data_IF_869807681949
#
_entry.id   IF_869807681949
#
_cell.length_a   1.000
_cell.length_b   1.000
_cell.length_c   1.000
_cell.angle_alpha   90.00
_cell.angle_beta   90.00
_cell.angle_gamma   90.00
#
_symmetry.space_group_name_H-M   'P 1'
#
loop_
_entity.id
_entity.type
_entity.pdbx_description
1 polymer ?
#
# COMPACT_ATOMS: atom_id res chain seq x y z
N UNK A 1 -22.39 34.31 -18.61
CA UNK A 1 -22.62 33.18 -18.13
C UNK A 1 -21.26 32.14 -17.80
N UNK A 2 -20.93 32.15 -16.49
CA UNK A 2 -19.91 31.54 -16.34
C UNK A 2 -20.01 29.63 -15.91
N UNK A 3 -19.83 28.95 -16.91
CA UNK A 3 -19.22 27.82 -17.15
C UNK A 3 -18.48 27.17 -16.18
N UNK A 4 -18.58 26.31 -15.07
CA UNK A 4 -17.65 25.63 -14.01
C UNK A 4 -17.62 23.74 -14.26
N UNK A 5 -16.58 23.46 -14.54
CA UNK A 5 -16.22 22.14 -15.29
C UNK A 5 -15.47 21.24 -14.02
N UNK A 6 -15.54 20.57 -13.71
CA UNK A 6 -15.16 19.41 -12.88
C UNK A 6 -14.91 18.49 -13.27
N UNK A 7 -13.50 18.01 -13.81
CA UNK A 7 -13.04 17.16 -14.08
C UNK A 7 -12.34 15.86 -12.92
N UNK A 8 -12.97 14.80 -12.30
CA UNK A 8 -12.46 13.79 -11.41
C UNK A 8 -10.96 13.23 -11.80
N UNK A 9 -10.20 13.31 -11.49
CA UNK A 9 -9.34 12.18 -11.57
C UNK A 9 -8.87 10.99 -11.07
N UNK A 10 -9.37 9.89 -11.64
CA UNK A 10 -9.43 8.75 -10.81
C UNK A 10 -7.59 8.33 -10.73
N UNK A 11 -7.88 7.14 -9.76
CA UNK A 11 -6.41 6.80 -9.53
C UNK A 11 -5.93 5.88 -10.77
N UNK A 12 -6.50 5.32 -11.51
CA UNK A 12 -6.56 4.41 -12.38
C UNK A 12 -5.64 5.62 -13.72
N UNK A 13 -6.19 6.63 -13.95
CA UNK A 13 -6.13 7.21 -15.00
C UNK A 13 -4.85 8.31 -14.57
N UNK A 14 -4.24 8.55 -13.05
CA UNK A 14 -3.39 9.17 -12.53
C UNK A 14 -1.99 7.86 -12.61
N UNK A 15 -2.01 7.14 -12.90
CA UNK A 15 -1.44 5.75 -12.70
C UNK A 15 -1.18 5.40 -14.73
N UNK A 16 -1.80 5.88 -15.22
CA UNK A 16 -1.81 5.67 -16.54
C UNK A 16 -1.23 7.14 -17.46
N UNK A 17 -1.56 8.38 -16.58
CA UNK A 17 -0.99 9.70 -17.34
C UNK A 17 0.54 9.50 -17.18
N UNK A 18 1.00 10.51 -18.90
CA UNK A 18 2.07 10.80 -18.92
C UNK A 18 2.44 12.72 -18.60
N UNK A 19 3.99 12.83 -18.51
CA UNK A 19 4.33 13.77 -17.96
C UNK A 19 4.66 14.77 -19.44
N UNK A 20 5.13 15.48 -19.77
CA UNK A 20 5.32 16.27 -21.17
C UNK A 20 6.03 17.79 -20.62
N UNK A 21 7.42 17.74 -20.92
CA UNK A 21 7.95 19.18 -20.74
C UNK A 21 8.03 19.87 -22.00
N UNK A 22 7.74 20.86 -22.13
CA UNK A 22 7.36 22.25 -23.05
C UNK A 22 8.07 23.11 -22.76
N UNK A 23 8.92 23.85 -24.12
CA UNK A 23 10.19 24.84 -23.73
C UNK A 23 9.72 26.21 -23.95
N UNK A 24 9.95 27.16 -22.42
CA UNK A 24 9.60 28.67 -22.47
C UNK A 24 8.01 28.71 -23.01
N UNK A 25 7.57 28.37 -22.12
CA UNK A 25 5.93 28.23 -22.11
C UNK A 25 5.50 28.44 -20.41
N UNK A 26 4.71 29.74 -20.23
CA UNK A 26 4.38 30.34 -19.31
C UNK A 26 2.75 28.89 -18.81
N UNK A 27 2.08 28.75 -17.77
CA UNK A 27 0.97 28.14 -17.81
C UNK A 27 0.22 28.73 -18.36
N UNK A 28 -0.25 30.59 -18.13
CA UNK A 28 -1.35 30.78 -18.91
C UNK A 28 -1.33 30.84 -19.89
N UNK A 29 0.32 30.93 -20.63
CA UNK A 29 0.18 31.49 -22.81
C UNK A 29 -0.22 29.78 -23.21
N UNK A 30 0.04 28.66 -22.32
CA UNK A 30 -0.03 27.48 -22.86
C UNK A 30 -1.88 27.12 -22.24
N UNK A 31 -2.78 27.52 -22.02
CA UNK A 31 -4.12 27.65 -21.91
C UNK A 31 -4.76 28.12 -22.55
N UNK A 32 -4.13 29.60 -22.57
CA UNK A 32 -4.73 30.03 -23.65
C UNK A 32 -4.79 29.91 -25.18
N UNK A 33 -3.17 30.10 -25.83
CA UNK A 33 -2.71 29.97 -27.61
C UNK A 33 -2.50 28.39 -27.35
N UNK A 34 -1.47 27.61 -26.73
CA UNK A 34 -1.02 26.09 -27.18
C UNK A 34 -1.84 25.22 -26.55
N UNK A 35 -3.11 24.91 -25.58
CA UNK A 35 -3.71 24.17 -25.33
C UNK A 35 -4.21 22.84 -26.46
N UNK A 36 -5.17 24.06 -27.60
CA UNK A 36 -5.58 23.64 -28.64
C UNK A 36 -4.77 23.02 -29.96
N UNK A 37 -3.51 23.81 -29.93
CA UNK A 37 -2.39 22.74 -30.68
C UNK A 37 -2.50 21.54 -30.00
N UNK A 38 -2.28 21.40 -28.69
CA UNK A 38 -1.60 19.72 -27.86
C UNK A 38 -2.79 19.00 -27.77
N UNK A 39 -3.91 19.61 -27.75
CA UNK A 39 -5.15 18.27 -27.71
C UNK A 39 -5.18 18.02 -29.39
N UNK A 40 -5.04 18.41 -30.13
CA UNK A 40 -5.45 18.24 -32.14
C UNK A 40 -3.94 17.49 -31.81
N UNK A 41 -2.82 17.82 -31.38
CA UNK A 41 -1.81 16.70 -31.62
C UNK A 41 -2.35 15.36 -30.86
N UNK A 42 -2.67 15.45 -29.59
CA UNK A 42 -2.48 14.03 -29.46
C UNK A 42 -3.86 13.43 -29.72
N UNK A 43 -4.38 14.05 -30.37
CA UNK A 43 -5.97 13.59 -30.87
C UNK A 43 -5.54 12.77 -32.03
N UNK A 44 -4.59 13.57 -32.86
CA UNK A 44 -3.90 13.28 -34.15
C UNK A 44 -2.96 11.81 -34.37
N UNK A 45 -2.42 12.02 -33.41
CA UNK A 45 -1.24 10.70 -32.80
C UNK A 45 -2.17 9.20 -32.17
N UNK A 46 -3.06 9.57 -31.27
CA UNK A 46 -3.38 8.64 -30.57
C UNK A 46 -4.79 7.98 -31.30
N UNK A 47 -5.08 8.41 -32.47
CA UNK A 47 -6.38 8.41 -32.92
C UNK A 47 -7.62 8.24 -31.95
N UNK A 48 -7.75 9.26 -31.18
CA UNK A 48 -8.84 9.50 -29.87
C UNK A 48 -9.55 10.87 -30.33
N UNK A 49 -10.73 10.97 -29.34
CA UNK A 49 -11.54 12.03 -29.14
C UNK A 49 -10.88 13.33 -28.15
N UNK A 50 -11.01 14.62 -29.12
CA UNK A 50 -10.63 15.51 -28.08
C UNK A 50 -10.86 15.76 -26.20
N UNK A 51 -11.65 15.52 -26.03
CA UNK A 51 -12.75 14.94 -25.18
C UNK A 51 -12.05 13.70 -24.11
N UNK A 52 -11.31 12.73 -25.18
CA UNK A 52 -10.37 11.99 -24.14
C UNK A 52 -9.53 12.00 -23.50
N UNK A 53 -8.83 13.09 -24.44
CA UNK A 53 -7.81 13.64 -23.42
C UNK A 53 -7.64 14.73 -22.40
N UNK A 54 -7.66 14.07 -21.56
CA UNK A 54 -7.79 15.04 -19.91
C UNK A 54 -6.61 15.53 -19.26
N UNK A 55 -6.21 16.53 -19.38
CA UNK A 55 -5.03 17.41 -18.92
C UNK A 55 -5.04 17.87 -17.27
N UNK A 56 -4.56 16.79 -16.79
CA UNK A 56 -4.59 16.46 -14.86
C UNK A 56 -3.86 17.61 -14.17
N UNK A 57 -2.67 17.98 -14.59
CA UNK A 57 -1.82 19.07 -14.38
C UNK A 57 -1.42 20.13 -15.03
N UNK A 58 -0.84 21.24 -14.84
CA UNK A 58 0.06 21.87 -15.27
C UNK A 58 1.04 23.24 -14.08
N UNK A 59 2.01 22.68 -14.79
CA UNK A 59 2.99 23.70 -13.82
C UNK A 59 4.60 23.97 -14.21
N UNK A 60 4.95 25.06 -13.82
CA UNK A 60 6.18 25.45 -14.45
C UNK A 60 7.33 24.28 -13.57
N UNK A 61 8.12 24.41 -15.12
CA UNK A 61 8.98 22.81 -14.78
C UNK A 61 9.54 22.89 -13.57
N UNK A 62 9.87 22.33 -12.57
CA UNK A 62 10.86 22.31 -11.15
C UNK A 62 12.27 20.94 -11.71
N UNK A 63 13.21 21.90 -12.19
CA UNK A 63 14.47 21.46 -12.01
C UNK A 63 14.66 20.69 -10.41
N UNK A 64 14.57 19.95 -10.45
CA UNK A 64 14.64 19.02 -8.97
C UNK A 64 15.86 17.64 -9.51
N UNK A 65 17.45 18.33 -9.00
CA UNK A 65 18.35 18.11 -9.19
C UNK A 65 19.44 18.15 -10.51
N UNK A 66 20.40 18.78 -10.25
CA UNK A 66 21.61 18.73 -9.97
C UNK A 66 22.93 19.91 -10.16
N UNK A 67 23.81 19.71 -9.26
CA UNK A 67 24.64 21.45 -9.33
C UNK A 67 24.68 22.62 -9.67
N UNK A 68 25.11 23.36 -8.22
CA UNK A 68 24.73 24.74 -8.46
C UNK A 68 25.56 25.42 -9.11
N UNK A 69 27.11 24.60 -10.29
CA UNK A 69 27.28 25.39 -11.16
C UNK A 69 26.31 25.78 -12.39
N UNK A 70 25.60 25.08 -12.46
CA UNK A 70 25.09 24.98 -13.51
C UNK A 70 23.47 25.99 -13.52
N UNK A 71 23.48 26.34 -12.24
CA UNK A 71 22.37 27.22 -11.58
C UNK A 71 22.25 28.88 -12.41
N UNK A 72 23.74 29.34 -12.79
CA UNK A 72 24.18 30.13 -13.41
C UNK A 72 23.79 30.72 -14.67
N UNK A 73 23.68 29.68 -15.69
CA UNK A 73 22.82 29.55 -16.97
C UNK A 73 21.34 29.08 -16.95
N UNK A 74 20.95 28.27 -16.34
CA UNK A 74 19.20 27.88 -16.23
C UNK A 74 18.37 28.51 -15.58
N UNK A 75 18.13 29.59 -15.00
CA UNK A 75 17.96 30.56 -14.00
C UNK A 75 16.74 31.49 -14.78
N UNK A 76 16.82 31.03 -16.30
CA UNK A 76 16.26 32.12 -17.28
C UNK A 76 14.75 30.99 -18.12
N UNK A 77 15.09 29.36 -17.77
CA UNK A 77 13.85 28.83 -18.76
C UNK A 77 12.80 28.78 -18.02
N UNK A 78 11.72 29.06 -18.68
CA UNK A 78 10.15 28.80 -18.25
C UNK A 78 9.67 27.91 -18.73
N UNK A 79 10.22 26.80 -18.77
CA UNK A 79 9.65 25.07 -19.22
C UNK A 79 8.36 24.81 -18.65
N UNK A 80 7.41 24.05 -18.98
CA UNK A 80 6.17 23.98 -18.51
C UNK A 80 6.03 22.72 -18.66
N UNK A 81 5.79 22.24 -17.11
CA UNK A 81 5.40 20.54 -17.31
C UNK A 81 4.02 20.34 -17.37
N UNK A 82 3.50 19.46 -18.39
CA UNK A 82 1.70 19.41 -18.77
C UNK A 82 1.71 17.73 -18.26
N UNK A 83 0.76 17.36 -17.50
CA UNK A 83 0.41 16.00 -16.86
C UNK A 83 -0.96 15.93 -17.97
N UNK A 84 -1.02 14.81 -18.48
CA UNK A 84 -2.17 14.45 -19.09
C UNK A 84 -2.62 12.84 -19.07
N UNK A 85 -3.78 12.31 -18.80
CA UNK A 85 -4.40 11.19 -19.52
C UNK A 85 -4.84 10.71 -20.52
N UNK A 86 -5.63 10.02 -20.84
CA UNK A 86 -5.99 9.74 -21.99
C UNK A 86 -7.03 8.14 -22.02
N UNK A 87 -8.09 8.44 -22.01
CA UNK A 87 -9.48 7.67 -21.77
C UNK A 87 -9.84 7.04 -22.87
N UNK A 88 -10.06 5.40 -23.02
CA UNK A 88 -10.36 4.92 -23.93
C UNK A 88 -12.03 4.62 -23.83
N UNK A 89 -12.31 5.75 -24.03
CA UNK A 89 -13.86 5.62 -24.00
C UNK A 89 -14.53 5.45 -22.29
N UNK A 90 -15.47 4.54 -22.26
CA UNK A 90 -15.71 3.58 -21.02
C UNK A 90 -14.68 2.53 -20.76
N UNK A 91 -13.85 2.19 -20.77
CA UNK A 91 -12.87 1.33 -20.94
C UNK A 91 -11.70 1.38 -20.51
N UNK A 92 -11.99 2.48 -19.03
CA UNK A 92 -10.53 3.07 -18.80
C UNK A 92 -9.72 3.61 -19.66
N UNK A 93 -8.40 3.83 -19.00
CA UNK A 93 -7.00 4.49 -20.02
C UNK A 93 -6.96 3.49 -20.95
N UNK A 94 -5.58 4.65 -21.26
CA UNK A 94 -4.67 3.78 -22.44
C UNK A 94 -3.34 4.15 -21.61
N UNK A 95 -2.50 3.14 -21.50
CA UNK A 95 -1.75 3.03 -20.72
C UNK A 95 -0.35 3.81 -21.34
N UNK A 96 0.33 4.31 -19.75
CA UNK A 96 1.44 5.49 -20.29
C UNK A 96 2.04 4.86 -21.18
N UNK A 97 2.93 3.63 -20.65
CA UNK A 97 4.02 3.30 -22.04
C UNK A 97 3.30 3.57 -23.28
N UNK A 98 2.06 2.78 -23.58
CA UNK A 98 1.83 3.29 -25.01
C UNK A 98 1.81 4.47 -25.89
N UNK A 99 1.50 5.50 -24.90
CA UNK A 99 1.27 6.73 -25.01
C UNK A 99 2.65 7.38 -25.42
N UNK A 100 3.35 6.94 -24.42
CA UNK A 100 5.15 7.68 -24.14
C UNK A 100 5.57 6.95 -25.62
N UNK A 101 5.66 5.71 -25.95
CA UNK A 101 6.28 5.49 -27.01
C UNK A 101 5.57 5.99 -28.54
N UNK A 102 4.71 5.98 -28.85
CA UNK A 102 3.94 6.83 -29.86
C UNK A 102 4.30 8.61 -29.87
N UNK A 103 4.28 9.07 -28.71
CA UNK A 103 4.34 9.97 -28.43
C UNK A 103 6.26 10.77 -28.77
N UNK A 104 7.24 9.61 -28.23
CA UNK A 104 8.63 8.99 -28.72
C UNK A 104 8.76 9.41 -30.44
N UNK A 105 8.09 8.13 -30.63
CA UNK A 105 8.08 7.93 -32.21
C UNK A 105 7.69 9.17 -33.11
N UNK A 106 7.55 10.35 -32.79
CA UNK A 106 6.40 11.48 -33.61
C UNK A 106 6.59 12.47 -32.96
N UNK A 107 7.69 12.49 -32.09
CA UNK A 107 8.03 13.68 -31.39
C UNK A 107 7.73 15.19 -32.07
N UNK A 108 8.23 15.32 -33.46
CA UNK A 108 8.46 16.12 -34.50
C UNK A 108 6.68 16.49 -34.56
N UNK A 109 6.01 15.23 -34.92
CA UNK A 109 4.61 16.03 -35.50
C UNK A 109 3.83 16.74 -34.07
N UNK A 110 4.25 16.09 -33.43
CA UNK A 110 3.68 16.76 -31.84
C UNK A 110 3.88 17.99 -31.68
N UNK A 111 5.38 18.65 -31.78
CA UNK A 111 6.01 19.98 -32.08
C UNK A 111 5.17 20.65 -32.70
N UNK A 112 5.32 20.12 -34.11
CA UNK A 112 4.41 21.00 -35.35
C UNK A 112 3.10 21.08 -34.71
N UNK A 113 2.15 20.20 -34.32
CA UNK A 113 1.05 20.51 -33.76
C UNK A 113 0.84 21.22 -32.90
N UNK A 114 1.63 21.36 -31.60
CA UNK A 114 1.79 22.30 -30.45
C UNK A 114 1.95 23.47 -30.71
N UNK A 115 3.28 23.69 -31.60
CA UNK A 115 3.95 24.84 -32.29
C UNK A 115 5.10 25.24 -30.93
N UNK A 116 5.33 23.95 -29.91
CA UNK A 116 6.84 24.23 -29.14
C UNK A 116 7.51 23.05 -28.97
N UNK A 117 8.62 23.42 -28.44
CA UNK A 117 9.55 22.33 -28.43
C UNK A 117 9.29 21.57 -27.64
N UNK A 118 9.59 19.76 -27.40
CA UNK A 118 9.15 18.72 -26.82
C UNK A 118 11.09 18.92 -25.89
N UNK A 119 10.88 19.14 -24.78
CA UNK A 119 11.93 18.96 -23.59
C UNK A 119 12.47 17.60 -23.26
N UNK A 120 11.51 17.58 -22.52
CA UNK A 120 11.12 15.52 -22.09
C UNK A 120 10.08 15.11 -22.49
N UNK A 121 9.89 13.77 -22.38
CA UNK A 121 9.06 12.91 -22.16
C UNK A 121 8.87 12.19 -21.06
N UNK A 122 8.43 11.71 -19.80
CA UNK A 122 8.32 11.17 -18.58
C UNK A 122 8.47 10.08 -19.15
N UNK A 123 9.59 8.86 -18.82
CA UNK A 123 10.05 7.63 -18.83
C UNK A 123 10.13 7.03 -17.75
N UNK A 124 9.51 6.01 -17.55
CA UNK A 124 9.84 4.98 -16.00
C UNK A 124 11.32 4.92 -15.71
N UNK A 125 11.35 5.50 -14.62
CA UNK A 125 12.82 5.22 -14.30
C UNK A 125 12.74 3.90 -13.38
N UNK A 126 12.06 3.25 -13.03
CA UNK A 126 12.29 1.65 -12.58
C UNK A 126 13.28 1.11 -13.22
N UNK A 127 14.26 0.39 -12.64
CA UNK A 127 14.92 -0.61 -13.63
C UNK A 127 15.07 -1.68 -12.74
N UNK A 128 15.32 -2.84 -13.34
CA UNK A 128 15.31 -3.85 -12.60
C UNK A 128 16.53 -4.17 -11.62
N UNK A 129 17.79 -3.49 -11.44
CA UNK A 129 18.47 -3.29 -10.50
C UNK A 129 18.30 -1.93 -9.43
N UNK A 130 16.80 -1.42 -9.48
CA UNK A 130 16.55 -0.20 -8.80
C UNK A 130 16.64 -0.82 -6.80
N UNK A 131 15.45 -1.58 -6.92
CA UNK A 131 14.98 -1.88 -6.08
C UNK A 131 16.07 -3.60 -5.70
N UNK A 132 16.84 -3.45 -4.97
CA UNK A 132 17.75 -4.50 -4.30
C UNK A 132 17.04 -6.13 -4.46
N UNK A 133 16.00 -6.43 -3.39
CA UNK A 133 15.04 -6.90 -2.86
C UNK A 133 13.78 -7.22 -3.29
N UNK A 134 13.21 -6.79 -4.27
CA UNK A 134 11.70 -6.37 -4.28
C UNK A 134 11.17 -5.58 -6.25
N UNK A 135 9.97 -4.92 -5.84
CA UNK A 135 9.60 -4.59 -7.28
C UNK A 135 9.49 -3.27 -7.10
N UNK A 136 9.84 -2.37 -8.33
CA UNK A 136 10.05 -0.90 -8.30
C UNK A 136 8.34 -0.39 -8.85
N UNK A 137 8.18 0.58 -8.37
CA UNK A 137 6.71 1.47 -9.08
C UNK A 137 7.09 2.93 -9.24
N UNK A 138 6.93 3.48 -10.19
CA UNK A 138 7.73 4.83 -10.45
C UNK A 138 6.02 5.48 -11.16
N UNK A 139 5.31 6.54 -10.55
CA UNK A 139 4.69 6.85 -10.32
C UNK A 139 4.39 8.24 -10.19
N UNK A 140 3.36 8.58 -10.93
CA UNK A 140 2.84 10.26 -10.28
C UNK A 140 1.95 10.65 -9.03
N UNK A 141 2.39 11.58 -8.51
CA UNK A 141 1.80 11.90 -7.15
C UNK A 141 1.17 13.22 -7.53
N UNK A 142 -0.13 13.72 -7.17
CA UNK A 142 -0.45 15.33 -7.34
C UNK A 142 -0.24 15.17 -5.74
N UNK A 143 0.17 16.52 -4.86
CA UNK A 143 0.38 17.00 -4.26
C UNK A 143 -1.44 17.89 -3.93
N UNK A 144 -1.98 17.56 -2.95
CA UNK A 144 -3.11 17.89 -2.56
C UNK A 144 -3.30 19.51 -1.63
N UNK A 145 -2.16 19.63 -1.17
CA UNK A 145 -2.17 20.72 -0.61
C UNK A 145 -1.46 22.02 -1.36
N UNK A 146 -0.86 21.79 -2.54
CA UNK A 146 -0.36 22.93 -3.25
C UNK A 146 -1.04 22.92 -4.49
N UNK A 147 -2.13 23.84 -4.96
CA UNK A 147 -2.76 24.01 -5.99
C UNK A 147 -2.51 25.45 -6.70
N UNK A 148 -2.30 25.45 -8.06
CA UNK A 148 -1.71 26.81 -8.75
C UNK A 148 -3.19 27.21 -9.33
N UNK A 149 -3.27 28.57 -9.27
CA UNK A 149 -4.86 28.89 -9.27
C UNK A 149 -4.41 29.74 -11.05
N UNK A 150 -4.88 29.28 -12.21
CA UNK A 150 -4.54 29.93 -13.37
C UNK A 150 -5.64 30.92 -13.65
N UNK A 151 -5.95 31.76 -14.10
CA UNK A 151 -6.49 33.01 -14.30
C UNK A 151 -6.39 33.83 -15.64
N UNK A 152 -7.39 33.46 -16.86
CA UNK A 152 -6.69 34.37 -17.19
C UNK A 152 -8.22 35.46 -18.24
N UNK A 153 -8.69 36.04 -18.99
CA UNK A 153 -9.48 36.70 -19.80
C UNK A 153 -10.86 35.90 -19.81
N UNK A 154 -10.91 34.77 -20.09
CA UNK A 154 -11.81 34.07 -20.56
C UNK A 154 -11.57 32.29 -19.68
N UNK A 155 -10.93 32.31 -19.02
CA UNK A 155 -10.25 30.71 -18.14
C UNK A 155 -10.16 31.14 -16.76
N UNK A 156 -10.59 30.58 -15.97
CA UNK A 156 -10.09 30.24 -14.44
C UNK A 156 -9.96 28.45 -14.35
N UNK A 157 -8.60 28.24 -13.92
CA UNK A 157 -7.97 26.79 -13.87
C UNK A 157 -7.07 26.77 -13.28
N UNK A 158 -7.76 25.45 -12.20
CA UNK A 158 -7.00 24.90 -11.18
C UNK A 158 -6.49 23.66 -11.28
N UNK A 159 -4.57 24.32 -10.89
CA UNK A 159 -3.74 23.14 -11.50
C UNK A 159 -3.44 22.39 -9.98
N UNK A 160 -3.55 20.82 -9.31
CA UNK A 160 -3.02 20.22 -8.52
C UNK A 160 -1.30 20.40 -8.80
N UNK A 161 -0.13 20.70 -8.15
CA UNK A 161 1.15 20.17 -8.19
C UNK A 161 1.17 18.41 -8.27
N UNK A 162 2.24 18.63 -9.47
CA UNK A 162 2.18 16.95 -9.34
C UNK A 162 4.16 16.51 -9.16
N UNK A 163 4.57 15.64 -8.99
CA UNK A 163 5.79 15.13 -8.99
C UNK A 163 6.13 13.74 -8.96
N UNK A 164 7.14 13.70 -8.92
CA UNK A 164 7.42 11.67 -9.82
C UNK A 164 7.82 11.00 -8.26
N UNK A 165 7.33 9.68 -8.22
CA UNK A 165 7.89 9.24 -6.92
C UNK A 165 8.20 7.91 -7.51
N UNK A 166 9.69 7.30 -6.58
CA UNK A 166 9.88 5.61 -7.47
C UNK A 166 9.59 4.98 -5.54
N UNK A 167 8.59 4.21 -5.77
CA UNK A 167 8.74 3.59 -4.52
C UNK A 167 8.87 2.01 -4.93
N UNK A 168 9.77 0.82 -3.78
CA UNK A 168 10.23 -0.15 -3.86
C UNK A 168 9.05 -0.89 -2.94
N UNK A 169 8.30 -1.89 -3.42
CA UNK A 169 7.68 -2.93 -2.70
C UNK A 169 8.75 -4.14 -2.28
N UNK A 170 9.10 -4.13 -1.17
CA UNK A 170 10.22 -4.99 -0.67
C UNK A 170 9.41 -6.55 -0.48
N UNK A 171 10.56 -7.58 -0.96
CA UNK A 171 10.22 -8.68 -0.75
C UNK A 171 9.95 -9.45 0.58
N UNK A 172 9.61 -10.51 1.27
CA UNK A 172 9.66 -10.12 2.46
C UNK A 172 10.92 -10.60 3.41
N UNK A 173 11.02 -9.78 4.49
CA UNK A 173 12.25 -9.81 5.14
C UNK A 173 13.38 -9.31 4.74
N UNK A 174 13.18 -8.51 3.90
CA UNK A 174 13.76 -7.36 3.21
C UNK A 174 13.38 -5.66 3.61
N UNK A 175 14.02 -4.58 3.66
CA UNK A 175 13.66 -3.30 4.14
C UNK A 175 14.52 -2.57 3.66
N UNK A 176 14.42 -1.24 4.21
CA UNK A 176 15.02 0.04 3.47
C UNK A 176 14.75 0.72 1.99
N UNK A 177 14.71 1.74 1.75
CA UNK A 177 14.18 2.58 1.07
C UNK A 177 14.39 1.59 -0.41
N UNK A 178 15.38 0.65 -0.31
CA UNK A 178 15.66 0.20 -1.63
C UNK A 178 15.76 -0.88 -1.60
N UNK A 179 14.82 -1.49 -0.45
CA UNK A 179 14.78 -3.23 -0.03
C UNK A 179 16.27 -3.38 -0.10
N UNK A 180 17.50 -2.71 0.35
CA UNK A 180 18.55 -3.13 0.38
C UNK A 180 19.19 -3.55 1.97
N UNK A 181 18.33 -3.50 2.72
CA UNK A 181 18.46 -4.03 4.33
C UNK A 181 17.78 -5.29 4.61
N UNK A 182 18.43 -6.28 4.98
CA UNK A 182 17.84 -7.86 5.57
C UNK A 182 16.93 -7.09 7.06
N UNK A 183 15.70 -7.21 6.90
CA UNK A 183 15.42 -6.63 8.37
C UNK A 183 15.05 -8.09 8.35
N UNK A 184 15.17 -9.55 8.51
CA UNK A 184 15.10 -10.45 8.83
C UNK A 184 16.50 -11.27 8.55
N UNK A 185 17.39 -11.99 9.04
CA UNK A 185 18.32 -12.68 8.89
C UNK A 185 18.17 -13.80 8.19
N UNK A 186 17.25 -14.40 7.89
CA UNK A 186 16.68 -15.55 7.42
C UNK A 186 16.63 -15.29 5.83
N UNK A 187 16.59 -14.02 5.21
CA UNK A 187 16.12 -13.45 3.74
C UNK A 187 17.76 -14.03 3.32
N UNK A 188 18.66 -13.77 4.13
CA UNK A 188 20.37 -14.31 3.56
C UNK A 188 20.79 -15.39 3.32
N UNK A 189 19.53 -16.82 3.57
CA UNK A 189 19.42 -17.96 3.56
C UNK A 189 20.70 -18.42 4.30
N UNK A 190 20.75 -17.99 5.64
CA UNK A 190 21.89 -18.74 6.88
C UNK A 190 21.99 -20.09 6.58
N UNK A 191 20.70 -20.59 6.47
CA UNK A 191 20.51 -22.14 6.94
C UNK A 191 21.20 -23.33 5.89
N UNK A 192 21.24 -24.23 5.99
CA UNK A 192 21.51 -25.21 5.16
C UNK A 192 20.99 -25.41 4.57
N UNK A 193 20.37 -26.11 2.85
CA UNK A 193 19.26 -26.47 2.05
C UNK A 193 18.11 -27.31 2.91
N UNK A 194 18.79 -28.41 4.18
CA UNK A 194 18.08 -29.46 4.94
C UNK A 194 17.08 -28.68 5.93
N UNK A 195 17.57 -27.35 6.30
CA UNK A 195 17.24 -26.86 7.45
C UNK A 195 16.06 -25.42 7.00
N UNK A 196 15.26 -25.29 7.73
CA UNK A 196 13.96 -24.30 7.68
C UNK A 196 14.80 -23.07 8.46
N UNK A 197 14.82 -21.85 7.91
CA UNK A 197 15.34 -21.02 8.92
C UNK A 197 14.00 -20.33 9.64
N UNK A 198 13.85 -19.87 10.50
CA UNK A 198 13.21 -19.33 11.67
C UNK A 198 13.95 -17.87 12.13
N UNK A 199 13.29 -16.57 12.42
CA UNK A 199 13.54 -15.85 12.99
C UNK A 199 13.80 -16.03 14.12
N UNK A 200 15.05 -15.36 15.14
CA UNK A 200 14.94 -15.64 16.48
C UNK A 200 15.40 -14.52 17.51
N UNK A 201 15.40 -14.55 17.95
CA UNK A 201 15.81 -13.28 19.36
C UNK A 201 16.91 -13.51 19.83
N UNK A 202 17.79 -14.42 19.15
CA UNK A 202 19.41 -14.72 19.37
C UNK A 202 20.44 -13.54 18.76
N UNK A 203 21.62 -13.77 19.29
CA UNK A 203 22.42 -12.82 18.91
C UNK A 203 22.56 -12.65 17.54
N UNK A 204 21.96 -13.60 16.45
CA UNK A 204 22.45 -14.34 15.29
C UNK A 204 21.09 -13.45 14.56
N UNK A 205 20.19 -13.76 15.48
CA UNK A 205 18.65 -13.05 14.94
C UNK A 205 17.80 -14.49 13.73
N UNK A 206 18.77 -15.67 13.61
CA UNK A 206 17.97 -16.88 13.24
C UNK A 206 18.28 -17.60 14.11
N UNK A 207 17.64 -18.63 13.62
CA UNK A 207 17.64 -20.57 14.62
C UNK A 207 17.31 -21.34 13.06
N UNK A 208 17.82 -22.28 12.72
CA UNK A 208 18.07 -23.25 12.07
C UNK A 208 17.33 -24.59 12.36
N UNK A 209 16.25 -24.77 11.66
CA UNK A 209 15.43 -25.79 12.90
C UNK A 209 15.06 -27.00 11.31
N UNK A 210 15.09 -27.87 11.66
CA UNK A 210 14.05 -29.47 11.13
C UNK A 210 13.45 -29.04 10.12
N UNK A 211 12.32 -28.98 9.22
CA UNK A 211 10.71 -29.34 8.64
C UNK A 211 10.07 -30.84 9.59
N UNK A 212 8.99 -29.62 9.36
CA UNK A 212 8.03 -30.60 10.36
C UNK A 212 7.88 -32.42 10.43
N UNK A 213 8.16 -32.90 11.53
CA UNK A 213 7.92 -34.38 11.60
C UNK A 213 9.62 -34.86 11.24
N UNK A 214 10.52 -34.18 11.19
CA UNK A 214 11.94 -34.58 10.90
C UNK A 214 12.74 -33.94 11.79
N UNK A 215 13.77 -34.71 12.13
CA UNK A 215 14.85 -34.46 13.45
C UNK A 215 16.65 -34.73 13.02
N UNK A 216 17.37 -34.85 13.72
CA UNK A 216 18.57 -35.15 13.63
C UNK A 216 19.26 -33.84 13.11
N UNK A 217 21.04 -34.21 12.89
CA UNK A 217 22.04 -33.24 12.28
C UNK A 217 21.41 -32.53 11.24
N UNK A 218 21.03 -33.88 10.38
CA UNK A 218 20.57 -33.16 8.51
C UNK A 218 19.21 -33.78 8.37
N UNK A 219 18.54 -33.79 9.35
CA UNK A 219 16.89 -33.40 9.62
C UNK A 219 16.28 -34.97 8.44
N UNK A 220 17.07 -36.00 8.25
CA UNK A 220 16.71 -37.16 7.80
C UNK A 220 15.86 -38.13 8.75
N UNK A 221 15.64 -38.14 10.38
CA UNK A 221 15.05 -38.73 11.36
C UNK A 221 13.92 -38.35 10.92
N UNK A 222 12.72 -39.19 10.83
CA UNK A 222 11.34 -39.06 10.81
C UNK A 222 10.51 -39.51 11.96
N UNK A 223 10.00 -38.13 12.28
CA UNK A 223 9.68 -38.64 14.13
C UNK A 223 7.61 -39.16 13.87
N UNK A 224 7.68 -40.17 14.01
CA UNK A 224 6.44 -40.91 13.51
C UNK A 224 5.83 -40.81 15.25
N UNK A 225 4.81 -39.36 15.58
CA UNK A 225 3.64 -39.72 16.53
C UNK A 225 2.28 -40.44 15.87
N UNK A 226 2.77 -41.71 16.58
CA UNK A 226 1.47 -42.67 16.19
C UNK A 226 0.21 -42.71 16.98
N UNK A 227 0.13 -41.83 17.83
CA UNK A 227 -0.98 -41.73 18.73
C UNK A 227 -2.42 -40.81 18.28
N UNK A 228 -3.20 -41.03 18.84
CA UNK A 228 -4.63 -40.25 17.97
C UNK A 228 -4.59 -39.15 18.35
N UNK A 229 -4.15 -39.06 19.85
CA UNK A 229 -4.12 -37.41 20.48
C UNK A 229 -2.68 -37.20 20.71
N UNK A 230 -1.62 -37.13 19.79
CA UNK A 230 -0.85 -36.40 19.54
C UNK A 230 -1.19 -35.61 18.31
N UNK A 231 -1.51 -33.96 19.03
CA UNK A 231 -1.53 -33.04 18.00
C UNK A 231 -0.23 -32.34 17.92
N UNK A 232 0.49 -32.38 16.99
CA UNK A 232 2.21 -31.48 16.45
C UNK A 232 1.26 -30.06 16.45
N UNK A 233 2.13 -29.41 17.48
CA UNK A 233 2.51 -28.18 16.96
C UNK A 233 2.88 -27.47 15.94
N UNK A 234 2.04 -27.33 15.38
CA UNK A 234 2.70 -26.71 13.67
C UNK A 234 3.33 -25.26 13.78
N UNK A 235 4.39 -25.03 13.86
CA UNK A 235 4.84 -23.61 13.91
C UNK A 235 4.16 -22.62 15.05
N UNK A 236 3.95 -22.22 16.09
CA UNK A 236 3.65 -21.49 16.96
C UNK A 236 4.14 -19.94 16.99
N UNK A 237 3.11 -19.08 16.56
CA UNK A 237 4.00 -17.54 16.52
C UNK A 237 4.15 -17.43 18.21
N UNK A 238 5.44 -17.06 18.02
CA UNK A 238 5.79 -16.63 19.54
C UNK A 238 5.99 -14.96 19.71
N UNK A 239 5.25 -14.35 20.48
CA UNK A 239 5.54 -13.04 21.09
C UNK A 239 5.40 -12.60 22.18
N UNK A 240 6.70 -12.14 21.82
CA UNK A 240 7.76 -11.76 23.52
C UNK A 240 7.46 -9.63 23.19
N UNK A 241 7.41 -9.30 24.57
CA UNK A 241 8.02 -7.82 24.83
C UNK A 241 6.50 -7.29 23.38
N UNK A 242 7.24 -6.28 22.76
CA UNK A 242 6.52 -5.71 22.20
C UNK A 242 5.94 -6.26 20.36
N UNK A 243 6.66 -7.44 20.31
CA UNK A 243 5.97 -8.19 19.05
C UNK A 243 4.43 -8.20 18.65
N UNK A 244 4.60 -8.31 17.78
CA UNK A 244 3.06 -7.85 17.00
C UNK A 244 3.12 -8.60 15.79
N UNK A 245 2.20 -8.83 14.90
CA UNK A 245 1.65 -9.25 13.67
C UNK A 245 0.57 -8.55 12.88
N UNK A 246 0.43 -8.01 12.08
CA UNK A 246 -0.35 -7.21 11.52
C UNK A 246 -0.82 -7.60 10.26
N UNK A 247 -2.34 -7.57 10.18
CA UNK A 247 -2.61 -8.35 8.61
C UNK A 247 -3.75 -6.77 8.05
N UNK A 248 -3.49 -6.51 7.34
CA UNK A 248 -4.46 -5.59 6.55
C UNK A 248 -5.33 -6.26 5.66
N UNK A 249 -6.64 -6.08 6.09
CA UNK A 249 -7.73 -6.78 5.37
C UNK A 249 -8.14 -5.90 4.15
N UNK A 250 -8.74 -6.64 3.31
CA UNK A 250 -9.01 -5.76 1.64
C UNK A 250 -10.23 -5.82 1.82
N UNK A 251 -11.32 -6.58 2.78
CA UNK A 251 -12.49 -6.04 2.64
C UNK A 251 -13.06 -5.84 4.38
N UNK A 252 -13.92 -4.64 3.98
CA UNK A 252 -14.41 -4.30 6.19
C UNK A 252 -15.20 -5.66 6.54
N UNK A 253 -14.71 -5.64 7.92
CA UNK A 253 -15.84 -6.38 8.84
C UNK A 253 -16.95 -6.06 9.05
N UNK A 254 -17.48 -6.00 8.34
CA UNK A 254 -19.05 -5.12 8.18
C UNK A 254 -19.65 -5.82 9.53
N UNK A 255 -20.32 -7.25 9.85
CA UNK A 255 -21.14 -7.68 10.48
C UNK A 255 -21.00 -8.98 11.48
N UNK A 256 -20.02 -9.52 10.92
CA UNK A 256 -19.56 -11.02 11.99
C UNK A 256 -18.14 -10.87 11.87
N UNK A 257 -17.73 -11.67 12.50
CA UNK A 257 -16.25 -11.99 12.76
C UNK A 257 -16.38 -13.38 13.41
N UNK A 258 -15.87 -14.20 13.54
CA UNK A 258 -15.58 -15.43 13.41
C UNK A 258 -14.12 -15.44 13.48
N UNK A 259 -13.13 -15.62 15.13
CA UNK A 259 -11.92 -16.11 15.32
C UNK A 259 -11.91 -16.80 16.24
N UNK A 260 -11.00 -18.09 15.61
CA UNK A 260 -10.24 -18.93 16.43
C UNK A 260 -8.83 -19.20 16.49
N UNK A 261 -7.90 -19.65 17.60
CA UNK A 261 -7.19 -19.35 17.63
C UNK A 261 -6.61 -20.20 19.16
N UNK A 262 -5.41 -20.90 18.86
CA UNK A 262 -4.76 -21.86 20.40
C UNK A 262 -3.76 -20.97 20.96
N UNK A 263 -3.71 -20.91 22.21
CA UNK A 263 -2.30 -19.48 22.74
C UNK A 263 -1.93 -20.66 24.07
N UNK A 264 -0.72 -20.21 24.18
CA UNK A 264 0.01 -20.39 25.44
C UNK A 264 0.55 -19.95 26.47
N UNK A 265 0.66 -19.04 27.35
CA UNK A 265 1.00 -18.14 27.99
C UNK A 265 0.86 -18.58 29.54
N UNK A 266 1.84 -17.52 29.91
CA UNK A 266 2.31 -17.91 31.90
C UNK A 266 1.87 -16.30 32.37
N UNK A 267 1.37 -15.28 31.32
CA UNK A 267 1.29 -13.88 31.28
C UNK A 267 0.01 -13.54 31.92
N UNK A 268 0.08 -12.89 32.93
CA UNK A 268 -1.45 -12.61 33.64
C UNK A 268 -2.47 -11.57 32.90
N UNK A 269 -1.75 -10.84 31.93
CA UNK A 269 -2.31 -9.76 31.15
C UNK A 269 -1.76 -9.82 29.34
N UNK A 270 -2.73 -9.79 28.66
CA UNK A 270 -1.41 -9.68 27.07
C UNK A 270 -3.21 -9.52 25.91
N UNK A 271 -2.87 -8.60 24.81
CA UNK A 271 -3.43 -8.66 23.83
C UNK A 271 -3.44 -9.33 22.97
N UNK A 272 -4.46 -10.29 22.57
CA UNK A 272 -4.56 -11.26 21.29
C UNK A 272 -4.85 -10.96 20.06
N UNK A 273 -5.82 -10.19 19.95
CA UNK A 273 -6.21 -9.02 19.06
C UNK A 273 -6.62 -7.93 19.00
N UNK A 274 -6.78 -6.97 18.49
CA UNK A 274 -6.51 -5.57 18.22
C UNK A 274 -7.09 -4.87 16.48
N UNK A 275 -8.47 -4.73 16.81
CA UNK A 275 -8.51 -3.86 14.87
C UNK A 275 -9.79 -2.88 15.99
N UNK A 276 -9.21 -1.83 15.09
CA UNK A 276 -10.03 -0.46 15.04
C UNK A 276 -10.43 -0.02 14.23
N UNK A 277 -11.72 0.73 14.06
CA UNK A 277 -12.47 1.51 13.02
C UNK A 277 -12.36 3.49 13.41
N UNK A 278 -12.97 4.09 12.67
CA UNK A 278 -13.20 5.33 12.98
C UNK A 278 -13.84 5.97 14.39
N UNK A 279 -14.55 4.81 14.50
CA UNK A 279 -15.85 4.74 16.05
C UNK A 279 -15.83 3.72 17.00
N UNK A 280 -15.34 2.36 15.93
CA UNK A 280 -15.54 1.29 16.48
C UNK A 280 -14.35 0.74 16.62
N UNK A 281 -14.09 -0.74 17.76
CA UNK A 281 -13.10 -1.75 18.09
C UNK A 281 -13.46 -2.66 18.89
N UNK A 282 -12.17 -3.78 18.61
CA UNK A 282 -12.51 -4.85 18.66
C UNK A 282 -11.11 -5.42 19.38
N UNK A 283 -11.11 -6.28 20.46
CA UNK A 283 -10.25 -6.36 21.41
C UNK A 283 -10.42 -7.57 21.98
N UNK A 284 -9.67 -8.56 22.18
CA UNK A 284 -9.20 -9.59 22.48
C UNK A 284 -8.52 -9.87 23.30
N UNK A 285 -8.44 -10.08 24.50
CA UNK A 285 -7.22 -10.05 25.65
C UNK A 285 -7.43 -11.20 26.56
N UNK A 286 -6.09 -11.26 27.31
CA UNK A 286 -5.77 -11.90 28.87
C UNK A 286 -5.49 -10.50 29.52
N UNK A 287 -6.88 -10.96 31.15
CA UNK A 287 -6.78 -10.05 31.72
C UNK A 287 -7.08 -11.05 33.41
N UNK A 288 -6.00 -10.90 34.37
CA UNK A 288 -6.13 -11.56 35.68
C UNK A 288 -5.90 -12.87 35.42
N UNK A 289 -5.09 -14.00 34.08
CA UNK A 289 -5.10 -15.02 33.11
C UNK A 289 -6.39 -15.53 32.90
N UNK A 290 -7.17 -14.60 32.60
CA UNK A 290 -8.71 -14.69 31.86
C UNK A 290 -9.00 -14.54 30.80
N UNK A 291 -9.84 -14.66 29.63
CA UNK A 291 -9.61 -14.67 28.14
C UNK A 291 -10.83 -13.49 28.41
N UNK A 292 -10.69 -12.16 28.16
CA UNK A 292 -11.65 -11.00 27.89
C UNK A 292 -11.99 -10.56 26.63
N UNK A 293 -13.26 -10.23 25.72
CA UNK A 293 -13.57 -9.45 24.39
C UNK A 293 -14.24 -8.05 25.03
N UNK A 294 -14.00 -7.46 24.54
CA UNK A 294 -14.22 -5.92 24.20
C UNK A 294 -14.40 -5.64 22.90
N UNK A 295 -15.74 -4.89 22.74
CA UNK A 295 -16.00 -4.20 21.50
C UNK A 295 -17.38 -3.50 21.19
N UNK A 296 -17.22 -2.25 20.69
CA UNK A 296 -17.87 -1.27 20.27
C UNK A 296 -18.24 -0.55 18.65
N UNK A 297 -19.66 -1.12 18.83
CA UNK A 297 -20.02 -0.64 17.42
C UNK A 297 -20.67 0.84 17.09
N UNK A 298 -19.76 1.52 17.61
CA UNK A 298 -20.32 3.36 17.61
C UNK A 298 -21.41 3.60 18.82
N UNK A 299 -21.22 2.80 19.65
CA UNK A 299 -22.30 3.43 20.66
C UNK A 299 -21.92 2.80 22.22
N UNK A 300 -21.56 2.35 22.54
CA UNK A 300 -20.21 1.71 23.56
C UNK A 300 -20.20 0.49 23.64
N UNK A 301 -19.28 0.49 24.76
CA UNK A 301 -18.64 -0.63 24.94
C UNK A 301 -19.64 -2.00 25.44
N UNK A 302 -19.70 -2.94 24.64
CA UNK A 302 -19.93 -4.82 25.10
C UNK A 302 -18.46 -5.25 26.01
N UNK A 303 -18.73 -6.03 27.05
CA UNK A 303 -17.36 -6.94 27.62
C UNK A 303 -18.00 -8.15 27.87
N UNK A 304 -17.43 -9.24 27.19
CA UNK A 304 -17.79 -10.52 27.07
C UNK A 304 -16.38 -10.84 28.05
N UNK A 305 -16.57 -11.76 29.06
CA UNK A 305 -15.46 -12.61 29.60
C UNK A 305 -15.39 -14.24 30.15
N UNK A 306 -14.89 -14.82 30.22
CA UNK A 306 -14.60 -15.90 30.56
C UNK A 306 -13.76 -16.36 31.76
N UNK A 307 -14.71 -16.07 32.81
CA UNK A 307 -14.07 -16.20 34.24
C UNK A 307 -13.69 -17.64 34.77
N UNK A 308 -14.12 -18.51 34.77
CA UNK A 308 -14.37 -19.81 34.84
C UNK A 308 -13.04 -20.94 34.58
N UNK A 309 -12.27 -20.09 33.75
CA UNK A 309 -11.08 -21.10 33.04
C UNK A 309 -10.07 -19.72 33.24
N UNK A 310 -8.48 -20.38 33.73
CA UNK A 310 -7.49 -19.45 33.92
C UNK A 310 -7.01 -20.19 32.58
N UNK A 311 -6.24 -19.36 31.51
CA UNK A 311 -5.50 -19.85 30.40
C UNK A 311 -3.72 -19.50 30.63
N UNK A 312 -3.84 -19.13 31.74
CA UNK A 312 -2.04 -18.53 31.92
C UNK A 312 -1.10 -19.08 32.88
N UNK A 313 -1.72 -21.06 32.55
CA UNK A 313 -1.42 -22.22 33.61
C UNK A 313 -0.07 -22.81 32.34
N UNK A 314 0.57 -21.88 31.48
CA UNK A 314 1.70 -22.96 30.62
C UNK A 314 1.06 -23.76 29.55
N UNK A 315 0.11 -23.94 29.63
CA UNK A 315 -0.42 -25.29 28.58
C UNK A 315 -1.00 -24.43 27.55
N UNK A 316 -1.72 -25.78 26.56
CA UNK A 316 -2.74 -25.12 25.50
C UNK A 316 -3.99 -24.48 25.27
N UNK A 317 -4.68 -23.79 25.22
CA UNK A 317 -5.87 -23.54 25.36
C UNK A 317 -6.35 -23.12 23.81
N UNK A 318 -7.35 -23.68 23.66
CA UNK A 318 -8.51 -22.67 22.52
C UNK A 318 -9.54 -21.91 22.57
N UNK A 319 -9.42 -20.69 21.81
CA UNK A 319 -10.26 -19.48 22.29
C UNK A 319 -10.79 -19.50 20.70
N UNK A 320 -12.47 -19.79 20.68
CA UNK A 320 -13.27 -19.29 19.53
C UNK A 320 -14.08 -18.20 20.46
N UNK A 321 -13.67 -17.39 19.51
CA UNK A 321 -14.64 -15.84 19.45
C UNK A 321 -15.83 -15.68 18.22
N UNK A 322 -17.09 -15.51 18.48
CA UNK A 322 -18.23 -15.03 18.04
C UNK A 322 -18.53 -13.69 17.50
N UNK A 323 -18.62 -12.69 16.73
CA UNK A 323 -19.66 -11.71 16.88
C UNK A 323 -20.46 -11.74 15.62
N UNK A 324 -21.75 -11.67 16.21
CA UNK A 324 -22.77 -11.24 15.17
C UNK A 324 -23.36 -9.69 15.33
N UNK A 325 -23.60 -8.84 14.58
CA UNK A 325 -23.63 -7.02 14.81
C UNK A 325 -23.14 -7.16 16.17
N UNK A 326 -23.90 -6.55 17.29
CA UNK A 326 -23.59 -6.01 18.92
C UNK A 326 -23.85 -7.60 19.77
N UNK A 327 -23.78 -8.50 19.06
CA UNK A 327 -23.57 -9.93 20.01
C UNK A 327 -22.53 -10.59 20.02
N UNK A 328 -21.81 -10.75 21.08
CA UNK A 328 -20.44 -11.55 21.09
C UNK A 328 -21.24 -12.79 21.77
N UNK A 329 -20.02 -13.82 21.19
CA UNK A 329 -19.73 -15.46 21.93
C UNK A 329 -18.35 -15.76 22.36
N UNK A 330 -18.17 -15.95 23.44
CA UNK A 330 -16.37 -16.33 23.60
C UNK A 330 -16.50 -17.81 23.93
N UNK A 331 -15.60 -18.54 24.06
CA UNK A 331 -15.68 -19.98 24.38
C UNK A 331 -13.93 -20.06 24.48
N UNK A 332 -13.54 -21.02 25.80
CA UNK A 332 -12.47 -21.92 26.11
C UNK A 332 -12.17 -23.22 26.32
N UNK A 333 -11.64 -23.92 25.74
CA UNK A 333 -11.83 -25.24 25.41
C UNK A 333 -12.81 -25.93 25.34
N UNK A 334 -13.79 -25.77 24.32
CA UNK A 334 -15.12 -25.85 24.07
C UNK A 334 -16.15 -26.01 25.28
N UNK A 335 -15.50 -26.45 26.69
CA UNK A 335 -15.83 -26.06 27.35
C UNK A 335 -16.51 -25.00 28.71
N UNK A 336 -16.20 -23.67 28.29
CA UNK A 336 -16.21 -22.78 28.96
C UNK A 336 -16.62 -21.63 28.09
N UNK A 337 -18.09 -21.03 28.01
CA UNK A 337 -18.54 -20.22 27.36
C UNK A 337 -19.04 -18.98 28.33
N UNK A 338 -19.08 -17.73 27.36
CA UNK A 338 -19.70 -16.71 28.25
C UNK A 338 -20.40 -15.63 27.14
N UNK A 339 -21.36 -15.04 27.05
CA UNK A 339 -21.93 -14.31 26.00
C UNK A 339 -22.38 -12.93 26.57
N UNK A 340 -22.45 -11.66 25.74
CA UNK A 340 -22.59 -10.63 25.86
C UNK A 340 -22.93 -9.59 24.74
N UNK A 341 -23.50 -8.70 25.15
CA UNK A 341 -23.98 -7.69 23.94
C UNK A 341 -23.19 -6.08 24.00
N UNK A 342 -23.10 -5.19 22.83
CA UNK A 342 -22.79 -4.01 23.27
C UNK A 342 -24.19 -3.07 22.85
N UNK A 343 -23.92 -2.07 22.94
CA UNK A 343 -25.56 -1.09 23.22
C UNK A 343 -25.58 -0.63 21.37
N UNK A 344 -25.24 -1.00 20.89
CA UNK A 344 -25.13 -0.43 19.42
C UNK A 344 -25.53 -0.55 18.67
N UNK A 345 -26.01 -0.87 17.17
CA UNK A 345 -27.02 -1.41 16.26
C UNK A 345 -26.55 -1.24 14.75
N UNK A 346 -25.83 0.22 14.46
CA UNK A 346 -25.49 0.76 13.40
C UNK A 346 -24.60 0.07 12.24
#
# INVERSE_FOLDING_TARGET
MVSVEVDLVSEEGLANAVGIRLNGVTPEDFLVTYKKGFLRGLRSLLNVRLKDVQIISIQPASDAATNEAERSRRNTRRDLDVLFAVRKGSHGYYSAKLITTKLQDNVQAMETAVGLKVVQISEDRCTSTYCVHGECFDHMVLDRTYAMSLTTDTLSFVSPQHYRQIDCQCAPGFGGPKCEMAVNECSRKPCPPQKICVPDSSTLGYSCQCPDGKTGPACNIIVTCQDPDCYEEKHPISFGGKSYAHYTLTNPMDRRITLALRLRTIQSTGNLMYSAGVRDYSILEVVNGCVQYRFDCGSGEGVVRVGQKRVNDGSWHEVVLERRGNFARLSVDHRYESSGAAPGVH
#
